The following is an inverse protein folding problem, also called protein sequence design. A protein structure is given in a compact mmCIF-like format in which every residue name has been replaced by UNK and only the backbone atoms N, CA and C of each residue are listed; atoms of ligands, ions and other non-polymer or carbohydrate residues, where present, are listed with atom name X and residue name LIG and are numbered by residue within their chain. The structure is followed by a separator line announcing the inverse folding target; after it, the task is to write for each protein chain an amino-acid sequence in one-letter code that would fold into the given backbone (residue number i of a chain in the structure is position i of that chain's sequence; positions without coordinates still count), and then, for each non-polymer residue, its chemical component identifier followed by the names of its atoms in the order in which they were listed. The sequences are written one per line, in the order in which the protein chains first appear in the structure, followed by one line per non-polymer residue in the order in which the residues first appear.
data_IF_269787342693
#
_entry.id   IF_269787342693
#
_cell.length_a   1.000
_cell.length_b   1.000
_cell.length_c   1.000
_cell.angle_alpha   90.00
_cell.angle_beta   90.00
_cell.angle_gamma   90.00
#
_symmetry.space_group_name_H-M   'P 1'
#
loop_
_entity.id
_entity.type
_entity.pdbx_description
1 polymer ?
#
# COMPACT_ATOMS: atom_id res chain seq x y z
N UNK A 1 -15.87 -16.35 -18.79
CA UNK A 1 -16.26 -15.36 -18.62
C UNK A 1 -14.94 -14.75 -17.75
N UNK A 2 -13.70 -14.81 -18.08
CA UNK A 2 -12.72 -15.06 -17.24
C UNK A 2 -12.11 -13.54 -16.96
N UNK A 3 -12.64 -12.91 -15.74
CA UNK A 3 -12.56 -11.56 -15.43
C UNK A 3 -11.21 -11.68 -15.22
N UNK A 4 -10.76 -10.75 -16.29
CA UNK A 4 -9.12 -10.42 -16.48
C UNK A 4 -9.33 -9.42 -15.36
N UNK A 5 -8.49 -9.70 -14.11
CA UNK A 5 -8.13 -8.93 -12.88
C UNK A 5 -7.34 -8.14 -13.36
N UNK A 6 -7.98 -7.02 -13.90
CA UNK A 6 -6.55 -5.72 -14.12
C UNK A 6 -5.60 -5.46 -13.04
N UNK A 7 -4.56 -5.62 -13.45
CA UNK A 7 -3.26 -5.85 -12.40
C UNK A 7 -3.71 -4.17 -11.42
N UNK A 8 -4.22 -4.23 -10.59
CA UNK A 8 -3.83 -3.19 -9.55
C UNK A 8 -2.78 -2.98 -9.43
N UNK A 9 -2.62 -1.77 -10.02
CA UNK A 9 -0.82 -1.12 -9.73
C UNK A 9 -0.65 -1.59 -7.84
N UNK A 10 0.47 -2.13 -7.42
CA UNK A 10 1.17 -2.77 -6.57
C UNK A 10 1.45 -1.53 -5.64
N UNK A 11 1.32 -1.07 -4.83
CA UNK A 11 1.55 -0.39 -3.93
C UNK A 11 1.67 -0.46 -2.30
N UNK A 12 2.06 0.12 -1.08
CA UNK A 12 2.02 -0.56 0.07
C UNK A 12 0.74 -0.10 0.48
N UNK A 13 0.63 1.24 0.07
CA UNK A 13 -0.69 1.55 0.46
C UNK A 13 -2.15 0.73 -0.08
N UNK A 14 -2.29 -0.37 -0.89
CA UNK A 14 -2.87 -1.49 -1.11
C UNK A 14 -2.49 -2.74 -0.61
N UNK A 15 -1.37 -2.71 0.46
CA UNK A 15 -0.80 -4.11 0.53
C UNK A 15 -1.55 -4.71 1.58
N UNK A 16 -1.73 -5.90 1.99
CA UNK A 16 -2.73 -6.79 3.02
C UNK A 16 -1.76 -5.93 4.42
N UNK A 17 -0.82 -5.90 4.48
CA UNK A 17 0.09 -5.48 5.99
C UNK A 17 -0.04 -4.47 5.96
N UNK A 18 -1.10 -3.17 5.72
CA UNK A 18 -0.79 -1.81 5.68
C UNK A 18 -1.65 -0.92 6.80
N UNK A 19 -0.48 -0.23 7.41
CA UNK A 19 -1.97 0.80 8.28
C UNK A 19 -1.48 2.42 8.14
N UNK A 20 -2.54 3.01 7.81
CA UNK A 20 -2.44 4.24 7.76
C UNK A 20 -1.51 5.19 8.61
N UNK A 21 -0.15 5.90 8.62
CA UNK A 21 0.56 6.75 9.64
C UNK A 21 0.34 7.85 9.34
N UNK A 22 1.21 8.59 8.28
CA UNK A 22 0.78 10.08 8.01
C UNK A 22 -0.27 10.09 6.54
N UNK A 23 -1.46 10.10 6.78
CA UNK A 23 -2.39 9.62 5.86
C UNK A 23 -2.46 11.28 4.93
N UNK A 24 -2.63 10.94 3.55
CA UNK A 24 -2.45 9.94 2.86
C UNK A 24 -1.32 9.22 2.51
N UNK A 25 0.11 9.87 2.90
CA UNK A 25 1.26 9.86 1.94
C UNK A 25 1.96 8.97 2.59
N UNK A 26 1.80 8.48 3.56
CA UNK A 26 2.71 7.65 4.70
C UNK A 26 1.75 6.26 5.04
N UNK A 27 2.60 5.10 4.82
CA UNK A 27 1.81 3.90 5.61
C UNK A 27 2.98 3.28 6.34
N UNK A 28 2.51 2.58 7.66
CA UNK A 28 3.27 1.90 8.01
C UNK A 28 2.71 0.32 7.55
N UNK A 29 3.95 -0.10 7.58
CA UNK A 29 4.45 -1.54 7.08
C UNK A 29 4.66 -2.71 7.99
N UNK A 30 3.82 -3.30 8.70
CA UNK A 30 3.74 -4.62 9.62
C UNK A 30 4.69 -5.29 9.22
N UNK A 31 5.31 -5.65 7.43
CA UNK A 31 6.21 -7.07 7.24
C UNK A 31 7.48 -6.14 7.08
N UNK A 32 7.59 -4.58 6.55
CA UNK A 32 9.05 -4.15 7.21
C UNK A 32 9.36 -4.20 8.87
N UNK A 33 8.25 -4.06 9.39
CA UNK A 33 8.90 -4.19 11.14
C UNK A 33 9.30 -5.36 11.31
N UNK A 34 8.30 -6.49 10.91
CA UNK A 34 8.46 -8.02 11.38
C UNK A 34 10.11 -8.19 10.89
N UNK A 35 10.92 -7.71 9.61
CA UNK A 35 12.08 -7.43 9.33
C UNK A 35 13.25 -6.86 9.80
N UNK A 36 13.00 -6.32 10.93
CA UNK A 36 13.48 -5.06 11.39
C UNK A 36 14.52 -3.66 10.43
N UNK A 37 13.47 -3.97 9.59
CA UNK A 37 13.54 -2.33 8.09
C UNK A 37 12.75 -0.93 8.72
N UNK A 38 13.00 -0.16 8.42
CA UNK A 38 12.17 1.21 8.75
C UNK A 38 10.83 0.80 8.02
N UNK A 39 9.97 0.41 8.69
CA UNK A 39 8.60 0.38 8.62
C UNK A 39 7.47 1.70 8.44
N UNK A 40 8.12 2.70 7.96
CA UNK A 40 7.15 4.23 7.75
C UNK A 40 7.75 3.90 5.86
N UNK A 41 7.36 3.76 5.32
CA UNK A 41 6.73 4.66 3.82
C UNK A 41 5.93 4.75 3.09
N UNK A 42 5.89 5.64 1.79
CA UNK A 42 5.38 6.29 1.17
C UNK A 42 4.18 5.37 1.05
N UNK A 43 3.08 5.95 0.72
CA UNK A 43 1.79 5.03 0.29
C UNK A 43 1.76 4.67 -1.19
N UNK A 44 2.44 5.32 -2.01
CA UNK A 44 2.79 5.12 -3.07
C UNK A 44 3.98 4.32 -3.91
N UNK A 45 4.90 3.94 -2.63
CA UNK A 45 5.93 3.19 -2.83
C UNK A 45 5.42 1.15 -2.91
N UNK A 46 6.22 0.64 -3.17
CA UNK A 46 6.02 -0.73 -2.92
C UNK A 46 7.13 -1.65 -2.50
N UNK A 47 6.79 -2.59 -1.51
CA UNK A 47 7.83 -3.29 -0.78
C UNK A 47 7.71 -4.50 -1.43
N UNK A 48 8.97 -5.71 -1.37
CA UNK A 48 9.16 -6.74 -2.04
C UNK A 48 8.29 -7.59 -1.21
N UNK A 49 7.70 -7.86 -0.35
CA UNK A 49 6.84 -8.19 0.53
C UNK A 49 5.40 -7.99 0.48
N UNK A 50 5.28 -7.30 -0.56
CA UNK A 50 4.02 -6.77 -0.80
C UNK A 50 2.10 -7.81 -1.44
N UNK A 51 1.86 -7.98 -0.28
CA UNK A 51 0.85 -9.03 -0.87
C UNK A 51 -0.15 -8.18 -1.24
N UNK A 52 -1.71 -8.82 -2.10
CA UNK A 52 -2.26 -8.09 -2.00
C UNK A 52 -3.85 -8.15 -0.92
N UNK A 53 -4.40 -7.20 -0.90
CA UNK A 53 -5.48 -6.84 0.30
C UNK A 53 -6.56 -6.89 -0.35
N UNK A 54 -7.63 -7.90 0.57
CA UNK A 54 -9.27 -8.19 -0.14
C UNK A 54 -9.56 -7.31 -0.20
N UNK A 55 -9.23 -6.19 0.89
CA UNK A 55 -10.36 -4.91 1.16
C UNK A 55 -10.06 -3.88 0.74
N UNK A 56 -10.57 -3.49 -0.02
CA UNK A 56 -10.41 -1.83 -0.81
C UNK A 56 -9.92 -0.66 0.50
N UNK A 57 -8.73 -0.16 -0.03
CA UNK A 57 -8.31 1.07 0.96
C UNK A 57 -8.71 2.22 0.23
N UNK A 58 -8.90 3.88 0.81
CA UNK A 58 -8.71 4.88 -0.11
C UNK A 58 -7.32 5.50 -0.12
N UNK A 59 -6.15 4.75 0.71
CA UNK A 59 -4.57 5.48 0.72
C UNK A 59 -4.07 5.55 -0.58
N UNK A 60 -4.42 4.73 -1.59
CA UNK A 60 -3.67 4.86 -3.03
C UNK A 60 -4.34 6.12 -3.44
N UNK A 61 -5.82 6.51 -3.71
CA UNK A 61 -6.42 7.22 -4.21
C UNK A 61 -6.31 8.54 -3.33
N UNK A 62 -6.36 8.43 -2.31
CA UNK A 62 -6.11 9.67 -1.93
C UNK A 62 -4.27 10.04 -2.09
N UNK A 63 -3.90 10.22 -1.97
CA UNK A 63 -2.26 9.77 -1.92
C UNK A 63 -1.90 10.35 -3.36
N UNK A 64 -2.62 9.58 -4.27
CA UNK A 64 -2.54 10.28 -5.98
C UNK A 64 -3.30 11.80 -6.10
N UNK A 65 -4.27 11.61 -5.06
CA UNK A 65 -4.53 13.23 -5.29
C UNK A 65 -3.63 14.22 -5.11
N UNK A 66 -2.73 13.85 -3.75
CA UNK A 66 -1.72 15.03 -2.84
C UNK A 66 -0.52 15.27 -4.24
N UNK A 67 -0.02 13.91 -4.91
CA UNK A 67 0.56 14.31 -6.14
C UNK A 67 0.14 15.49 -7.08
N UNK A 68 -0.99 16.25 -7.61
CA UNK A 68 -1.56 16.91 -8.19
C UNK A 68 -1.45 18.35 -7.91
#
# INVERSE_FOLDING_TARGET
MEKKTEIKEKFCGNCNSHSPYNYPNQVFCTKRLLQNKNPIVETLWCCEEWTPSTQECYCVQEAKKNQK
#
